data_IF_968213777423
#
_entry.id   IF_968213777423
#
_cell.length_a   1.000
_cell.length_b   1.000
_cell.length_c   1.000
_cell.angle_alpha   90.00
_cell.angle_beta   90.00
_cell.angle_gamma   90.00
#
_symmetry.space_group_name_H-M   'P 1'
#
loop_
_entity.id
_entity.type
_entity.pdbx_description
1 polymer ?
#
# COMPACT_ATOMS: atom_id res chain seq x y z
N UNK A 1 -31.02 -1.74 18.44
CA UNK A 1 -30.31 -0.40 18.45
C UNK A 1 -28.77 -0.77 18.43
N UNK A 2 -28.04 -0.32 17.34
CA UNK A 2 -26.38 -0.73 16.96
C UNK A 2 -25.41 -0.04 17.92
N UNK A 3 -24.81 -1.11 18.07
CA UNK A 3 -23.73 -0.91 18.71
C UNK A 3 -22.61 -1.80 18.44
N UNK A 4 -21.93 -1.91 17.14
CA UNK A 4 -20.98 -2.49 16.38
C UNK A 4 -19.78 -1.71 16.15
N UNK A 5 -19.06 -0.97 17.46
CA UNK A 5 -17.69 -0.28 16.46
C UNK A 5 -16.51 -1.18 16.68
N UNK A 6 -16.02 -1.82 15.43
CA UNK A 6 -15.42 -3.16 15.75
C UNK A 6 -15.52 -3.03 14.21
N UNK A 7 -14.73 -2.97 13.17
CA UNK A 7 -13.20 -2.72 13.34
C UNK A 7 -12.48 -2.09 12.14
N UNK A 8 -12.57 -0.45 12.75
CA UNK A 8 -11.83 0.40 11.91
C UNK A 8 -10.12 0.48 11.91
N UNK A 9 -9.30 -0.50 11.83
CA UNK A 9 -7.88 -0.18 11.94
C UNK A 9 -7.14 -1.53 11.24
N UNK A 10 -6.77 -1.67 10.04
CA UNK A 10 -5.38 -2.46 9.94
C UNK A 10 -4.67 -2.18 8.51
N UNK A 11 -5.37 -1.67 6.88
CA UNK A 11 -5.01 -1.52 6.06
C UNK A 11 -4.76 -0.12 5.71
N UNK A 12 -4.94 1.14 6.85
CA UNK A 12 -4.89 2.38 6.31
C UNK A 12 -3.34 2.76 6.98
N UNK A 13 -2.38 2.52 6.44
CA UNK A 13 -1.50 2.91 6.77
C UNK A 13 -0.39 3.80 5.68
N UNK A 14 -0.42 3.15 4.04
CA UNK A 14 -0.52 3.55 3.52
C UNK A 14 -0.84 5.25 2.66
N UNK A 15 -1.64 5.17 2.77
CA UNK A 15 -2.00 6.83 2.58
C UNK A 15 -2.10 7.61 3.45
N UNK A 16 -2.20 7.25 4.65
CA UNK A 16 -1.65 8.63 5.83
C UNK A 16 0.13 8.79 5.76
N UNK A 17 0.40 7.74 5.50
CA UNK A 17 2.25 7.97 5.65
C UNK A 17 2.36 9.01 4.10
N UNK A 18 2.06 8.65 2.66
CA UNK A 18 1.80 9.30 1.75
C UNK A 18 1.37 10.75 1.74
N UNK A 19 0.36 11.06 2.52
CA UNK A 19 -0.11 12.04 2.80
C UNK A 19 0.35 12.88 3.67
N UNK A 20 0.83 12.53 5.09
CA UNK A 20 2.09 13.48 5.77
C UNK A 20 3.22 13.92 5.35
N UNK A 21 3.66 12.90 4.17
CA UNK A 21 4.70 13.47 3.65
C UNK A 21 5.05 14.71 2.34
N UNK A 22 3.76 14.86 2.05
CA UNK A 22 3.46 15.75 1.35
C UNK A 22 3.18 17.45 2.11
N UNK A 23 2.71 17.05 3.05
CA UNK A 23 1.94 17.93 4.06
C UNK A 23 3.43 18.77 5.13
N UNK A 24 4.06 17.96 5.16
CA UNK A 24 6.00 18.57 5.91
C UNK A 24 6.56 18.98 4.76
N UNK A 25 6.34 18.29 3.28
CA UNK A 25 7.41 18.61 2.29
C UNK A 25 7.39 20.26 1.63
N UNK A 26 6.02 20.60 1.42
CA UNK A 26 5.87 21.86 1.28
C UNK A 26 5.84 22.90 2.44
N UNK A 27 6.17 22.63 3.06
CA UNK A 27 6.66 24.03 4.74
C UNK A 27 8.19 24.24 4.65
N UNK A 28 8.68 23.20 3.99
CA UNK A 28 10.40 23.58 4.36
C UNK A 28 11.33 23.89 2.94
N UNK A 29 11.00 24.95 2.32
CA UNK A 29 11.33 25.58 0.74
C UNK A 29 12.93 25.09 0.40
N UNK A 30 13.71 25.02 1.31
CA UNK A 30 15.01 25.68 1.08
C UNK A 30 16.31 24.66 1.69
N UNK A 31 15.58 23.43 2.43
CA UNK A 31 16.02 21.90 2.83
C UNK A 31 16.22 21.06 1.69
N UNK A 32 17.25 21.22 1.00
CA UNK A 32 18.15 19.85 0.42
C UNK A 32 17.40 18.71 -0.29
N UNK A 33 17.78 19.01 -1.73
CA UNK A 33 17.62 17.31 -2.47
C UNK A 33 17.94 16.46 -2.35
N UNK A 34 18.86 15.97 -0.85
CA UNK A 34 19.85 14.87 -0.55
C UNK A 34 18.58 14.23 0.36
N UNK A 35 17.92 14.83 1.47
CA UNK A 35 17.64 14.70 1.96
C UNK A 35 16.48 13.66 1.56
N UNK A 36 15.44 14.47 0.48
CA UNK A 36 14.27 14.24 -0.67
C UNK A 36 14.87 12.71 -1.49
N UNK A 37 16.39 12.81 -1.46
CA UNK A 37 16.62 11.05 -2.02
C UNK A 37 16.57 10.29 -0.80
N UNK A 38 16.91 10.77 0.38
CA UNK A 38 17.06 9.56 1.39
C UNK A 38 15.77 9.41 1.60
N UNK A 39 14.55 10.51 1.51
CA UNK A 39 13.32 10.47 1.98
C UNK A 39 12.66 9.10 1.31
N UNK A 40 12.67 10.01 -0.40
CA UNK A 40 12.30 8.64 -1.86
C UNK A 40 12.70 7.40 -1.37
N UNK A 41 13.56 6.85 -1.54
CA UNK A 41 14.77 5.67 -0.93
C UNK A 41 14.01 5.00 -0.08
N UNK A 42 13.71 6.05 1.56
CA UNK A 42 13.11 5.22 2.63
C UNK A 42 11.68 5.19 2.27
N UNK A 43 10.51 6.01 1.70
CA UNK A 43 9.27 5.44 0.69
C UNK A 43 9.22 3.92 0.03
N UNK A 44 10.51 3.82 -0.61
CA UNK A 44 10.56 2.63 -1.90
C UNK A 44 10.70 1.99 -0.99
N UNK A 45 11.77 1.46 0.30
CA UNK A 45 12.29 0.23 1.01
C UNK A 45 10.62 -0.26 1.98
N UNK A 46 9.91 1.07 2.65
CA UNK A 46 8.65 0.60 3.36
C UNK A 46 7.33 0.00 2.44
N UNK A 47 7.27 0.66 0.99
CA UNK A 47 6.67 0.14 0.15
C UNK A 47 6.99 -1.65 -0.28
N UNK A 48 8.52 -1.37 -0.29
CA UNK A 48 8.72 -3.24 -0.60
C UNK A 48 8.24 -4.28 0.37
N UNK A 49 8.03 -3.58 1.63
CA UNK A 49 8.05 -4.09 2.69
C UNK A 49 6.64 -4.42 2.79
N UNK A 50 6.03 -3.77 2.81
CA UNK A 50 4.34 -3.16 3.09
C UNK A 50 4.04 -4.49 1.24
N UNK A 51 4.51 -4.22 0.43
CA UNK A 51 3.97 -4.96 -0.58
C UNK A 51 3.81 -6.60 -0.18
N UNK A 52 5.30 -7.15 0.56
CA UNK A 52 5.77 -8.75 0.75
C UNK A 52 4.65 -8.94 1.60
N UNK A 53 4.27 -8.14 2.52
CA UNK A 53 3.74 -8.50 3.60
C UNK A 53 2.10 -8.51 3.24
N UNK A 54 1.61 -7.81 2.34
CA UNK A 54 -0.02 -7.47 1.06
C UNK A 54 0.19 -9.22 0.67
N UNK A 55 1.21 -9.64 0.01
CA UNK A 55 0.83 -10.54 -0.93
C UNK A 55 1.11 -12.09 0.01
N UNK A 56 1.80 -12.08 1.21
CA UNK A 56 2.06 -13.13 2.01
C UNK A 56 0.30 -13.33 2.60
N UNK A 57 -0.24 -12.22 2.78
CA UNK A 57 -1.75 -12.07 3.51
C UNK A 57 -2.71 -12.68 2.60
N UNK A 58 -2.74 -11.78 1.58
CA UNK A 58 -3.75 -11.93 0.07
C UNK A 58 -3.65 -13.65 -0.49
N UNK A 59 -2.17 -13.68 -0.31
CA UNK A 59 -1.67 -15.62 -0.41
C UNK A 59 -2.29 -16.67 0.18
N UNK A 60 -2.68 -16.33 1.53
CA UNK A 60 -3.54 -17.07 1.68
C UNK A 60 -5.00 -18.03 1.64
N UNK A 61 -5.62 -19.15 1.82
CA UNK A 61 -6.81 -19.78 1.66
C UNK A 61 -7.60 -19.32 2.51
N UNK A 62 -8.56 -19.24 2.28
CA UNK A 62 -9.82 -19.36 3.57
C UNK A 62 -9.72 -17.80 3.32
N UNK A 63 -9.80 -16.82 3.40
CA UNK A 63 -9.90 -15.35 3.09
C UNK A 63 -11.38 -15.02 3.69
N UNK A 64 -11.81 -14.75 4.45
CA UNK A 64 -12.90 -14.26 4.57
C UNK A 64 -13.42 -12.55 4.07
N UNK A 65 -14.73 -12.77 3.55
CA UNK A 65 -14.90 -10.97 2.40
C UNK A 65 -14.49 -10.35 2.70
N UNK A 66 -14.29 -9.60 4.11
CA UNK A 66 -14.07 -8.10 4.41
C UNK A 66 -12.33 -8.57 4.16
N UNK A 67 -11.39 -9.45 4.19
CA UNK A 67 -9.97 -10.03 3.97
C UNK A 67 -10.04 -9.99 2.53
N UNK A 68 -10.32 -10.73 2.08
CA UNK A 68 -10.76 -10.71 0.19
C UNK A 68 -10.98 -9.13 -0.66
N UNK A 69 -12.02 -8.42 0.36
CA UNK A 69 -12.09 -7.23 -0.39
C UNK A 69 -10.86 -6.26 -0.31
N UNK A 70 -10.25 -6.68 1.15
CA UNK A 70 -8.91 -5.65 1.68
C UNK A 70 -8.53 -5.81 0.92
N UNK A 71 -7.62 -7.38 0.24
CA UNK A 71 -6.75 -7.32 -0.75
C UNK A 71 -6.86 -6.95 -1.53
N UNK A 72 -8.03 -6.71 -2.36
CA UNK A 72 -8.67 -6.24 -3.84
C UNK A 72 -8.30 -5.03 -4.04
N UNK A 73 -8.81 -3.94 -2.47
CA UNK A 73 -8.26 -2.33 -2.22
C UNK A 73 -6.85 -2.72 -2.19
N UNK A 74 -6.02 -3.20 -2.10
CA UNK A 74 -4.45 -3.25 -1.27
C UNK A 74 -3.76 -3.12 -2.83
N UNK A 75 -4.11 -4.07 -3.98
CA UNK A 75 -3.71 -4.14 -5.16
C UNK A 75 -4.03 -2.96 -5.84
N UNK A 76 -5.30 -2.30 -6.12
CA UNK A 76 -5.38 -1.35 -6.53
C UNK A 76 -4.71 -0.05 -5.58
N UNK A 77 -4.21 -0.03 -4.58
CA UNK A 77 -3.23 1.19 -3.69
C UNK A 77 -1.66 0.65 -4.25
N UNK A 78 -1.77 -0.49 -4.70
CA UNK A 78 -0.43 -0.53 -5.19
C UNK A 78 0.09 -0.36 -7.03
N UNK A 79 -1.65 -0.42 -7.68
CA UNK A 79 -1.40 0.21 -9.06
C UNK A 79 -1.41 1.75 -9.27
N UNK A 80 -1.66 2.16 -8.19
CA UNK A 80 -2.21 4.06 -7.76
C UNK A 80 -0.54 4.28 -7.34
N UNK A 81 0.19 3.67 -6.46
CA UNK A 81 1.42 3.99 -6.13
C UNK A 81 2.48 3.47 -7.32
N UNK A 82 2.81 2.46 -8.14
CA UNK A 82 3.23 2.49 -9.39
C UNK A 82 2.60 3.41 -10.66
N UNK A 83 1.75 4.21 -10.68
CA UNK A 83 1.09 5.37 -11.24
C UNK A 83 2.19 6.45 -11.37
N UNK A 84 2.63 6.75 -10.26
CA UNK A 84 3.51 8.03 -9.26
C UNK A 84 5.08 7.62 -9.14
N UNK A 85 4.95 6.59 -8.71
CA UNK A 85 6.68 6.59 -8.42
C UNK A 85 6.92 4.95 -9.24
N UNK A 86 8.44 4.92 -9.06
CA UNK A 86 8.71 3.53 -10.07
C UNK A 86 9.50 3.09 -9.07
N UNK A 87 8.70 1.92 -8.75
CA UNK A 87 9.25 1.09 -7.77
C UNK A 87 9.15 -0.77 -8.41
N UNK A 88 10.55 -1.51 -7.74
CA UNK A 88 11.20 -2.79 -8.48
C UNK A 88 9.46 -3.90 -8.39
N UNK A 89 8.27 -3.36 -7.67
CA UNK A 89 7.49 -4.89 -7.16
C UNK A 89 6.28 -4.16 -8.26
N UNK A 90 6.45 -2.47 -8.99
CA UNK A 90 5.27 -2.02 -10.26
C UNK A 90 5.40 -3.46 -11.45
N UNK A 91 4.45 -3.77 -11.66
CA UNK A 91 4.45 -4.86 -12.71
C UNK A 91 4.45 -6.53 -12.33
N UNK A 92 5.03 -6.32 -10.73
CA UNK A 92 5.18 -7.83 -10.53
C UNK A 92 3.77 -8.90 -11.23
N UNK A 93 4.09 -9.51 -12.18
CA UNK A 93 3.23 -10.53 -12.31
C UNK A 93 2.65 -11.57 -11.40
N UNK A 94 3.28 -11.78 -10.25
CA UNK A 94 2.74 -12.41 -9.11
C UNK A 94 1.31 -12.17 -8.56
N UNK A 95 1.54 -10.84 -8.57
CA UNK A 95 0.40 -10.02 -8.14
C UNK A 95 -0.59 -9.88 -8.87
N UNK A 96 -0.83 -9.99 -10.19
CA UNK A 96 -1.44 -9.69 -10.99
C UNK A 96 -2.24 -11.35 -11.14
N UNK A 97 -1.56 -12.10 -10.86
CA UNK A 97 -2.55 -13.56 -10.97
C UNK A 97 -2.66 -13.74 -9.79
N UNK A 98 -2.20 -13.80 -7.91
CA UNK A 98 -3.03 -13.54 -6.84
C UNK A 98 -4.05 -13.16 -7.08
N UNK A 99 -4.03 -11.46 -7.28
CA UNK A 99 -5.60 -10.86 -7.84
C UNK A 99 -6.43 -11.74 -8.81
N UNK A 100 -6.20 -12.05 -9.05
CA UNK A 100 -7.08 -12.60 -10.45
C UNK A 100 -7.55 -13.83 -9.77
N UNK A 101 -7.36 -14.56 -8.87
CA UNK A 101 -6.98 -15.50 -8.05
C UNK A 101 -8.10 -15.32 -7.22
N UNK A 102 -7.70 -14.23 -6.49
CA UNK A 102 -9.00 -13.76 -5.66
C UNK A 102 -9.95 -12.70 -6.07
N UNK A 103 -9.76 -12.23 -7.08
CA UNK A 103 -11.46 -11.94 -8.21
C UNK A 103 -12.68 -13.10 -8.54
N UNK A 104 -11.78 -14.40 -8.99
CA UNK A 104 -12.70 -15.49 -9.30
C UNK A 104 -13.01 -16.18 -8.04
N UNK A 105 -13.13 -15.79 -6.52
CA UNK A 105 -13.78 -16.12 -5.15
C UNK A 105 -14.86 -15.19 -5.21
#
# INVERSE_FOLDING_TARGET
>A
MSASVKSKLKFLLIIPILAGVIYFGTSVSDFDILESMDTQKWVLDQFAINYVAMMIACGKDGLDPEELQSCLDAFDEVREFCAVESAEQCGDEAMERLEQKLSDL
#
